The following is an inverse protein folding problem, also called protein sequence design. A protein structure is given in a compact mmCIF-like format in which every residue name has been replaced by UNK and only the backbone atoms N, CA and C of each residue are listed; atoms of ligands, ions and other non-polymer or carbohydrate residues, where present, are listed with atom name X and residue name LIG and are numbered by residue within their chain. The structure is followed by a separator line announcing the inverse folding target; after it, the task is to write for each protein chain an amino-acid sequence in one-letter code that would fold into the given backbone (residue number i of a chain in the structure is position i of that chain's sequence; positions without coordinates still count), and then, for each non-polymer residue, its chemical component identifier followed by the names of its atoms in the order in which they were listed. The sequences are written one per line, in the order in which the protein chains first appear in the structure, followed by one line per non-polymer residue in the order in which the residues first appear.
data_IF_242808532369
#
_entry.id   IF_242808532369
#
_cell.length_a   1.000
_cell.length_b   1.000
_cell.length_c   1.000
_cell.angle_alpha   90.00
_cell.angle_beta   90.00
_cell.angle_gamma   90.00
#
_symmetry.space_group_name_H-M   'P 1'
#
loop_
_entity.id
_entity.type
_entity.pdbx_description
1 polymer ?
#
# COMPACT_ATOMS: atom_id res chain seq x y z
N UNK A 1 -8.23 -4.28 -0.46
CA UNK A 1 -6.94 -4.51 0.64
C UNK A 1 -6.53 -3.03 1.50
N UNK A 2 -6.29 -2.20 1.32
CA UNK A 2 -5.55 -1.12 2.33
C UNK A 2 -6.54 -0.55 3.41
N UNK A 3 -7.66 -0.61 3.34
CA UNK A 3 -7.89 0.00 4.63
C UNK A 3 -8.86 -0.83 5.35
N UNK A 4 -8.85 -2.74 5.23
CA UNK A 4 -9.03 -3.26 5.91
C UNK A 4 -7.46 -3.65 6.36
N UNK A 5 -6.46 -3.56 5.97
CA UNK A 5 -5.43 -3.66 6.92
C UNK A 5 -5.25 -2.27 7.93
N UNK A 6 -5.36 -1.00 7.02
CA UNK A 6 -5.33 -0.08 8.09
C UNK A 6 -6.11 -0.44 9.79
N UNK A 7 -7.67 -1.31 9.02
CA UNK A 7 -8.68 -1.36 10.39
C UNK A 7 -8.15 -2.64 10.85
N UNK A 8 -7.24 -3.11 11.06
CA UNK A 8 -6.31 -4.47 11.55
C UNK A 8 -5.29 -3.73 11.98
N UNK A 9 -4.65 -2.95 11.70
CA UNK A 9 -3.17 -1.98 12.54
C UNK A 9 -3.77 -1.44 13.35
N UNK A 10 -5.48 -0.76 13.40
CA UNK A 10 -5.58 0.30 14.44
C UNK A 10 -6.01 -0.24 15.83
N UNK A 11 -7.09 -2.09 15.42
CA UNK A 11 -7.15 -3.28 16.55
C UNK A 11 -5.85 -3.51 17.12
N UNK A 12 -4.54 -3.72 16.56
CA UNK A 12 -3.34 -3.80 16.75
C UNK A 12 -2.88 -2.68 17.88
N UNK A 13 -3.08 -1.73 17.58
CA UNK A 13 -2.40 -0.35 18.11
C UNK A 13 -3.69 -0.17 19.51
N UNK A 14 -5.13 -0.77 19.31
CA UNK A 14 -5.44 -0.70 20.82
C UNK A 14 -5.41 -1.56 21.29
N UNK A 15 -4.83 -2.97 20.96
CA UNK A 15 -4.44 -4.43 22.11
C UNK A 15 -2.64 -3.85 22.67
N UNK A 16 -2.01 -3.26 22.24
CA UNK A 16 -0.98 -2.53 22.74
C UNK A 16 -1.22 -1.84 23.58
N UNK A 17 -1.91 -0.65 23.37
CA UNK A 17 -2.25 0.41 24.55
C UNK A 17 -2.91 -0.20 25.70
N UNK A 18 -3.83 -1.33 25.60
CA UNK A 18 -4.82 -1.98 26.61
C UNK A 18 -3.87 -2.44 27.23
N UNK A 19 -3.11 -3.59 26.44
CA UNK A 19 -1.31 -4.29 27.52
C UNK A 19 -0.87 -2.89 28.13
N UNK A 20 -0.32 -1.81 27.85
CA UNK A 20 0.23 -0.63 28.33
C UNK A 20 -0.19 -0.57 29.59
N UNK A 21 -1.60 -0.23 29.45
CA UNK A 21 -2.31 0.07 30.91
C UNK A 21 -2.63 -0.81 31.71
N UNK A 22 -2.51 -1.98 31.87
CA UNK A 22 -2.57 -3.42 32.42
C UNK A 22 -1.68 -3.90 32.84
N UNK A 23 -0.02 -2.91 32.35
CA UNK A 23 1.00 -3.64 33.09
C UNK A 23 1.43 -2.69 34.18
N UNK A 24 2.15 -3.64 34.47
CA UNK A 24 3.22 -2.65 36.52
C UNK A 24 4.71 -2.20 35.79
N UNK A 25 5.15 -2.86 34.46
CA UNK A 25 6.01 -2.29 33.83
C UNK A 25 6.25 -1.16 33.23
N UNK A 26 7.13 -0.14 33.34
CA UNK A 26 7.37 1.24 32.30
C UNK A 26 7.24 0.51 30.97
N UNK A 27 6.44 0.64 30.15
CA UNK A 27 6.48 0.74 28.68
C UNK A 27 5.69 2.39 27.81
N UNK A 28 7.07 1.86 26.70
CA UNK A 28 6.05 3.29 25.93
C UNK A 28 5.81 2.18 24.35
N UNK A 29 4.57 2.96 23.93
CA UNK A 29 4.37 2.51 22.93
C UNK A 29 5.16 3.95 21.48
N UNK A 30 5.63 3.48 20.44
CA UNK A 30 6.03 4.00 19.29
C UNK A 30 5.52 3.63 17.88
N UNK A 31 4.69 4.23 17.13
CA UNK A 31 4.17 3.31 16.58
C UNK A 31 4.54 5.24 15.20
N UNK A 32 4.73 4.08 14.32
CA UNK A 32 5.18 4.95 12.90
C UNK A 32 4.95 4.08 11.67
N UNK A 33 4.81 4.89 10.16
CA UNK A 33 4.89 4.23 8.46
C UNK A 33 6.69 4.61 8.99
N UNK A 34 6.94 3.55 7.99
CA UNK A 34 8.66 3.77 6.98
C UNK A 34 8.71 5.19 5.77
N UNK A 35 7.33 4.84 5.06
CA UNK A 35 7.10 5.59 4.19
C UNK A 35 5.26 5.42 4.07
N UNK A 36 5.07 6.40 3.05
CA UNK A 36 3.66 6.29 2.68
C UNK A 36 4.01 5.48 0.51
N UNK A 37 2.90 4.97 0.33
CA UNK A 37 2.86 4.25 -1.07
C UNK A 37 1.81 3.99 -1.58
N UNK A 38 2.02 4.39 -3.23
CA UNK A 38 1.18 4.50 -3.67
C UNK A 38 0.50 6.16 -4.15
N UNK A 39 1.06 7.62 -3.28
CA UNK A 39 -0.06 8.52 -3.47
C UNK A 39 -1.42 8.30 -3.08
N UNK A 40 -2.02 7.52 -2.53
CA UNK A 40 -3.42 7.69 -1.99
C UNK A 40 -4.09 9.33 -1.44
N UNK A 41 -4.81 9.20 -2.69
CA UNK A 41 -6.03 10.48 -2.22
C UNK A 41 -7.39 10.19 -2.60
N UNK A 42 -8.20 10.26 -1.73
CA UNK A 42 -9.57 10.74 -1.80
C UNK A 42 -10.42 11.79 -2.90
N UNK A 43 -9.05 12.64 -3.68
CA UNK A 43 -9.24 13.25 -4.71
C UNK A 43 -8.97 12.20 -5.83
N UNK A 44 -10.38 11.89 -7.09
CA UNK A 44 -9.61 11.42 -8.22
C UNK A 44 -10.77 12.28 -9.43
N UNK A 45 -10.19 12.26 -10.23
CA UNK A 45 -10.95 13.30 -11.76
C UNK A 45 -10.81 12.26 -12.51
N UNK A 46 -11.55 11.78 -13.03
CA UNK A 46 -11.61 10.98 -14.39
C UNK A 46 -11.38 12.13 -15.93
N UNK A 47 -10.66 11.59 -16.60
CA UNK A 47 -10.46 12.11 -17.36
C UNK A 47 -11.32 12.83 -18.71
N UNK A 48 -11.70 13.74 -18.72
CA UNK A 48 -12.97 14.49 -19.55
C UNK A 48 -14.23 14.69 -18.79
N UNK A 49 -13.68 14.52 -17.45
CA UNK A 49 -15.11 14.83 -16.36
C UNK A 49 -14.59 15.96 -15.33
N UNK A 50 -15.70 16.62 -15.00
CA UNK A 50 -15.80 17.86 -14.19
C UNK A 50 -14.73 17.25 -12.94
N UNK A 51 -14.35 17.97 -11.77
CA UNK A 51 -14.04 17.67 -10.49
C UNK A 51 -14.94 17.88 -9.48
N UNK A 52 -14.93 16.14 -9.36
CA UNK A 52 -16.22 15.82 -7.67
C UNK A 52 -15.66 15.73 -6.66
N UNK A 53 -16.44 16.54 -5.45
CA UNK A 53 -15.54 16.14 -4.53
C UNK A 53 -16.46 15.69 -3.66
N UNK A 54 -16.51 14.47 -3.92
CA UNK A 54 -16.96 13.52 -3.13
C UNK A 54 -16.17 12.14 -2.73
N UNK A 55 -16.01 11.41 -1.72
CA UNK A 55 -15.56 9.76 -1.41
C UNK A 55 -16.50 9.00 -0.84
N UNK A 56 -16.45 7.85 -1.45
CA UNK A 56 -17.66 6.85 -1.31
C UNK A 56 -17.26 5.72 -0.38
N UNK A 57 -16.61 5.76 0.64
CA UNK A 57 -16.34 4.59 1.64
C UNK A 57 -16.92 3.09 1.52
N UNK A 58 -18.28 3.41 1.51
CA UNK A 58 -18.96 2.38 1.16
C UNK A 58 -19.43 0.95 0.29
N UNK A 59 -18.33 1.91 -0.47
CA UNK A 59 -17.79 0.77 -1.75
C UNK A 59 -16.69 0.16 -1.38
N UNK A 60 -15.66 0.30 -0.78
CA UNK A 60 -14.22 -0.12 0.37
C UNK A 60 -15.38 -1.15 1.08
N UNK A 61 -16.19 -0.97 1.66
CA UNK A 61 -16.82 -1.49 2.85
C UNK A 61 -17.26 -2.85 2.62
N UNK A 62 -17.94 -3.03 1.41
CA UNK A 62 -18.60 -4.21 0.45
C UNK A 62 -18.13 -4.82 -0.05
N UNK A 63 -16.08 -4.69 -0.05
CA UNK A 63 -15.54 -5.48 -0.63
C UNK A 63 -15.04 -6.09 0.38
N UNK A 64 -15.70 -7.77 0.01
CA UNK A 64 -15.27 -9.44 1.01
C UNK A 64 -13.54 -9.74 0.93
N UNK A 65 -13.03 -9.55 0.04
CA UNK A 65 -12.01 -9.79 -0.96
C UNK A 65 -10.87 -8.89 -1.66
N UNK A 66 -9.71 -9.24 -1.16
CA UNK A 66 -8.35 -8.39 -1.79
C UNK A 66 -8.23 -9.14 -3.21
N UNK A 67 -7.84 -7.67 -4.27
CA UNK A 67 -7.54 -8.15 -5.87
C UNK A 67 -6.71 -9.41 -6.16
N UNK A 68 -5.57 -9.30 -5.13
CA UNK A 68 -4.83 -11.01 -5.38
C UNK A 68 -5.77 -11.95 -4.64
N UNK A 69 -6.74 -11.99 -3.93
CA UNK A 69 -7.52 -13.41 -3.59
C UNK A 69 -8.17 -13.10 -4.78
N UNK A 70 -8.93 -12.56 -5.84
CA UNK A 70 -9.50 -12.64 -7.11
C UNK A 70 -8.79 -12.59 -7.99
N UNK A 71 -7.88 -12.17 -8.59
CA UNK A 71 -6.63 -12.75 -9.28
C UNK A 71 -6.39 -14.59 -8.92
N UNK A 72 -6.46 -14.94 -7.90
CA UNK A 72 -5.72 -16.27 -7.37
C UNK A 72 -7.09 -16.85 -7.75
N UNK A 73 -8.42 -16.48 -7.24
CA UNK A 73 -9.70 -17.36 -7.83
C UNK A 73 -10.35 -17.56 -9.56
N UNK A 74 -9.40 -16.69 -10.12
CA UNK A 74 -9.66 -16.54 -11.35
C UNK A 74 -8.85 -17.08 -12.36
N UNK A 75 -7.26 -17.20 -11.86
CA UNK A 75 -6.18 -18.44 -12.38
C UNK A 75 -6.91 -19.76 -12.12
N UNK A 76 -7.45 -19.94 -10.85
CA UNK A 76 -7.87 -21.20 -10.36
C UNK A 76 -9.13 -21.78 -11.65
N UNK A 77 -10.22 -21.08 -11.86
CA UNK A 77 -11.01 -21.23 -12.28
C UNK A 77 -10.50 -22.02 -13.71
N UNK A 78 -9.74 -20.61 -14.14
CA UNK A 78 -9.27 -20.78 -15.86
C UNK A 78 -8.47 -22.32 -15.93
N UNK A 79 -8.08 -22.19 -14.97
CA UNK A 79 -6.79 -23.95 -14.79
C UNK A 79 -7.46 -25.03 -15.02
N UNK A 80 -8.99 -25.03 -13.88
CA UNK A 80 -9.81 -26.21 -13.81
C UNK A 80 -11.02 -25.88 -15.11
N UNK A 81 -11.30 -25.06 -15.90
CA UNK A 81 -12.63 -24.93 -16.84
C UNK A 81 -12.48 -25.64 -17.95
N UNK A 82 -12.86 -26.31 -18.27
CA UNK A 82 -13.54 -27.15 -19.70
C UNK A 82 -14.07 -25.75 -20.90
N UNK A 83 -13.83 -26.40 -21.75
CA UNK A 83 -13.51 -25.51 -23.37
C UNK A 83 -15.00 -24.47 -23.17
N UNK A 84 -16.61 -25.39 -22.21
CA UNK A 84 -17.73 -24.57 -21.90
C UNK A 84 -17.49 -23.31 -21.28
N UNK A 85 -16.78 -23.82 -20.14
CA UNK A 85 -16.95 -22.46 -19.21
C UNK A 85 -15.74 -21.37 -19.54
N UNK A 86 -14.54 -22.11 -20.66
CA UNK A 86 -14.20 -20.94 -20.99
C UNK A 86 -14.86 -20.05 -21.90
N UNK A 87 -15.57 -20.32 -22.49
CA UNK A 87 -16.52 -19.57 -23.50
C UNK A 87 -17.13 -18.21 -22.83
N UNK A 88 -16.61 -17.08 -24.02
CA UNK A 88 -16.53 -15.68 -23.42
C UNK A 88 -17.69 -15.30 -22.39
N UNK A 89 -19.55 -15.96 -23.06
CA UNK A 89 -20.05 -15.75 -22.07
C UNK A 89 -20.09 -16.40 -20.73
N UNK A 90 -19.91 -17.44 -20.91
CA UNK A 90 -20.15 -18.04 -19.19
C UNK A 90 -18.77 -17.23 -18.49
N UNK A 91 -17.57 -17.07 -18.64
CA UNK A 91 -16.42 -16.93 -17.89
C UNK A 91 -17.07 -15.41 -17.59
N UNK A 92 -17.31 -14.57 -18.50
CA UNK A 92 -17.54 -13.39 -18.02
C UNK A 92 -18.84 -13.26 -16.92
N UNK A 93 -19.52 -14.54 -17.44
CA UNK A 93 -21.02 -14.60 -16.25
C UNK A 93 -20.58 -15.01 -14.81
N UNK A 94 -19.46 -16.19 -14.50
CA UNK A 94 -19.04 -16.45 -13.80
C UNK A 94 -17.62 -14.76 -13.09
N UNK A 95 -17.27 -14.61 -13.96
CA UNK A 95 -16.88 -13.17 -13.34
C UNK A 95 -17.52 -12.72 -12.36
N UNK A 96 -18.60 -11.54 -13.22
CA UNK A 96 -19.24 -11.17 -12.84
C UNK A 96 -20.06 -11.37 -11.41
N UNK A 97 -20.54 -12.85 -11.36
CA UNK A 97 -21.03 -13.36 -10.12
C UNK A 97 -20.48 -13.44 -8.92
N UNK A 98 -19.04 -14.21 -9.16
CA UNK A 98 -17.95 -14.79 -7.95
C UNK A 98 -17.32 -13.46 -7.47
N UNK A 99 -16.71 -12.60 -8.97
CA UNK A 99 -15.28 -11.93 -7.97
C UNK A 99 -16.05 -10.50 -8.44
N UNK A 100 -16.73 -9.94 -8.77
CA UNK A 100 -17.01 -8.76 -8.80
C UNK A 100 -17.94 -8.30 -7.85
N UNK A 101 -19.04 -8.91 -7.91
CA UNK A 101 -20.57 -8.87 -7.47
C UNK A 101 -20.22 -9.67 -5.91
N UNK A 102 -19.53 -10.93 -5.88
CA UNK A 102 -19.52 -11.37 -4.46
C UNK A 102 -18.00 -11.17 -3.84
N UNK A 103 -16.84 -11.01 -4.51
CA UNK A 103 -15.90 -10.41 -4.06
C UNK A 103 -15.77 -9.14 -3.57
N UNK A 104 -16.10 -7.95 -4.76
CA UNK A 104 -15.55 -6.41 -4.49
C UNK A 104 -17.15 -5.75 -3.76
N UNK A 105 -18.01 -6.92 -4.42
CA UNK A 105 -19.03 -6.04 -3.81
C UNK A 105 -20.00 -4.86 -4.86
N UNK A 106 -19.19 -4.77 -6.14
CA UNK A 106 -20.05 -4.00 -7.03
C UNK A 106 -21.02 -4.47 -8.05
N UNK A 107 -22.29 -3.91 -8.06
CA UNK A 107 -23.69 -4.87 -8.16
C UNK A 107 -24.05 -4.23 -10.11
N UNK A 108 -22.99 -2.75 -10.17
CA UNK A 108 -22.75 -2.50 -11.43
C UNK A 108 -22.09 -2.13 -12.15
N UNK A 109 -21.38 -3.55 -12.33
CA UNK A 109 -19.96 -3.36 -13.06
C UNK A 109 -20.66 -3.56 -14.28
N UNK A 110 -19.83 -2.27 -15.00
CA UNK A 110 -19.93 -1.85 -16.47
C UNK A 110 -19.31 -3.37 -17.79
N UNK A 111 -20.21 -2.88 -18.89
CA UNK A 111 -20.20 -4.61 -19.42
C UNK A 111 -18.47 -4.67 -20.33
N UNK A 112 -17.78 -3.05 -20.39
CA UNK A 112 -16.57 -2.85 -20.73
C UNK A 112 -15.67 -3.60 -19.60
N UNK A 113 -15.63 -2.95 -18.26
CA UNK A 113 -14.91 -3.78 -17.46
C UNK A 113 -14.49 -5.50 -17.21
N UNK A 114 -15.81 -5.76 -17.53
CA UNK A 114 -15.97 -7.03 -17.33
C UNK A 114 -15.65 -8.20 -18.95
N UNK A 115 -15.68 -7.24 -19.91
CA UNK A 115 -14.83 -7.90 -21.32
C UNK A 115 -13.49 -7.74 -20.97
N UNK A 116 -12.87 -6.79 -20.28
CA UNK A 116 -11.47 -6.48 -19.99
C UNK A 116 -11.09 -8.16 -19.37
N UNK A 117 -11.42 -7.97 -18.32
CA UNK A 117 -11.37 -8.70 -16.91
C UNK A 117 -11.25 -10.35 -17.84
N UNK A 118 -12.38 -10.41 -19.02
CA UNK A 118 -12.30 -11.90 -19.96
C UNK A 118 -10.89 -12.06 -21.03
N UNK A 119 -11.03 -10.73 -21.63
CA UNK A 119 -10.10 -10.54 -22.85
C UNK A 119 -8.31 -10.46 -22.21
N UNK A 120 -7.80 -9.67 -21.05
CA UNK A 120 -6.55 -9.90 -20.26
C UNK A 120 -6.87 -10.25 -18.73
N UNK A 121 -7.01 -11.65 -18.58
CA UNK A 121 -6.82 -12.37 -17.15
C UNK A 121 -5.44 -11.90 -16.93
N UNK A 122 -4.17 -11.61 -17.41
CA UNK A 122 -2.90 -11.18 -16.63
C UNK A 122 -3.01 -9.94 -16.00
N UNK A 123 -4.04 -9.16 -16.69
CA UNK A 123 -4.00 -7.86 -15.75
C UNK A 123 -4.95 -7.80 -15.14
N UNK A 124 -5.64 -9.03 -14.59
CA UNK A 124 -6.89 -8.68 -13.52
C UNK A 124 -6.94 -8.02 -12.38
N UNK A 125 -5.46 -8.05 -11.40
CA UNK A 125 -4.91 -7.38 -10.75
C UNK A 125 -5.14 -6.05 -10.58
N UNK A 126 -4.50 -5.36 -11.58
CA UNK A 126 -5.14 -3.78 -12.31
C UNK A 126 -6.31 -3.17 -12.04
N UNK A 127 -7.32 -4.19 -13.14
CA UNK A 127 -8.30 -3.87 -13.30
C UNK A 127 -9.15 -3.93 -12.14
N UNK A 128 -9.55 -5.17 -11.15
CA UNK A 128 -10.03 -4.98 -10.13
C UNK A 128 -9.80 -4.17 -9.09
N UNK A 129 -8.78 -3.58 -9.14
CA UNK A 129 -8.02 -2.44 -8.23
C UNK A 129 -8.72 -0.93 -8.97
N UNK A 130 -8.20 -0.97 -10.12
CA UNK A 130 -9.30 0.01 -10.60
C UNK A 130 -11.12 -0.07 -10.32
N UNK A 131 -11.30 -0.56 -10.46
CA UNK A 131 -13.03 -0.84 -10.64
C UNK A 131 -13.31 -0.65 -9.19
N UNK A 132 -12.49 -0.74 -8.29
CA UNK A 132 -12.89 -0.51 -6.95
C UNK A 132 -12.67 1.10 -6.35
N UNK A 133 -11.70 1.25 -7.19
CA UNK A 133 -11.21 2.60 -6.50
C UNK A 133 -12.28 3.48 -7.10
N UNK A 134 -12.65 3.45 -8.71
CA UNK A 134 -13.21 4.14 -9.11
C UNK A 134 -14.57 4.51 -8.44
N UNK A 135 -15.58 3.40 -7.78
CA UNK A 135 -16.26 3.43 -7.12
C UNK A 135 -16.17 3.89 -5.60
N UNK A 136 -15.25 3.61 -5.46
CA UNK A 136 -14.73 4.23 -3.96
C UNK A 136 -14.54 5.89 -4.26
N UNK A 137 -14.24 6.15 -5.54
CA UNK A 137 -13.55 7.66 -5.57
C UNK A 137 -12.27 8.42 -4.51
N UNK A 138 -11.22 7.07 -5.27
CA UNK A 138 -10.25 7.29 -4.79
C UNK A 138 -9.01 7.26 -6.14
N UNK A 139 -8.31 7.47 -5.75
CA UNK A 139 -7.10 8.31 -6.72
C UNK A 139 -5.10 7.60 -6.09
N UNK A 140 -4.61 6.59 -7.36
CA UNK A 140 -2.87 6.61 -7.12
C UNK A 140 -2.81 7.57 -7.67
N UNK A 141 -1.24 8.11 -6.98
CA UNK A 141 -0.96 8.36 -8.20
C UNK A 141 0.80 7.87 -8.62
N UNK A 142 1.31 6.81 -8.15
CA UNK A 142 2.17 5.75 -8.41
C UNK A 142 2.25 4.21 -7.71
N UNK A 143 2.86 3.73 -8.47
CA UNK A 143 2.47 1.85 -7.83
C UNK A 143 3.80 1.69 -6.96
N UNK A 144 4.90 2.84 -6.63
CA UNK A 144 5.87 2.68 -5.38
C UNK A 144 5.70 3.86 -4.12
N UNK A 145 6.39 3.89 -3.46
CA UNK A 145 6.50 5.31 -2.11
C UNK A 145 6.51 6.64 -2.78
N UNK A 146 5.88 7.38 -1.72
CA UNK A 146 5.82 8.90 -1.81
C UNK A 146 6.84 9.69 -0.64
N UNK A 147 7.36 10.29 -0.83
CA UNK A 147 8.48 11.22 0.01
C UNK A 147 7.17 12.20 1.14
N UNK A 148 5.93 11.72 1.27
CA UNK A 148 5.11 12.82 2.77
C UNK A 148 6.02 12.25 3.83
N UNK A 149 5.95 13.39 4.59
CA UNK A 149 6.21 12.88 6.06
C UNK A 149 5.14 12.30 6.57
N UNK A 150 5.49 11.21 7.06
CA UNK A 150 4.25 10.31 8.03
C UNK A 150 4.31 10.41 9.24
N UNK A 151 3.35 10.21 9.97
CA UNK A 151 2.88 10.72 11.07
C UNK A 151 3.47 9.35 12.36
N UNK A 152 3.99 9.65 13.27
CA UNK A 152 4.78 9.25 14.61
C UNK A 152 3.57 9.31 15.73
N UNK A 153 3.48 8.50 16.09
CA UNK A 153 2.41 8.10 17.39
C UNK A 153 3.15 7.76 18.50
N UNK A 154 2.89 8.33 19.99
CA UNK A 154 3.93 7.35 21.35
C UNK A 154 3.06 7.88 22.39
N UNK A 155 2.76 6.95 23.21
CA UNK A 155 2.28 6.71 24.47
C UNK A 155 2.93 5.92 25.86
N UNK A 156 2.02 6.17 26.73
CA UNK A 156 2.83 5.54 27.66
C UNK A 156 4.35 6.32 28.40
N UNK A 157 5.63 5.34 28.71
CA UNK A 157 6.58 6.12 29.59
C UNK A 157 7.11 7.58 28.69
N UNK A 158 8.17 7.59 30.12
CA UNK A 158 8.99 9.12 30.01
C UNK A 158 9.71 9.27 28.62
N UNK A 159 10.26 10.51 28.42
CA UNK A 159 10.77 11.08 27.69
C UNK A 159 10.29 10.99 26.46
N UNK A 160 8.96 10.27 25.58
CA UNK A 160 8.40 10.47 24.51
C UNK A 160 8.35 11.68 23.81
N UNK A 161 8.67 12.81 24.66
CA UNK A 161 8.82 14.35 24.00
C UNK A 161 9.82 14.44 22.91
N UNK A 162 10.73 13.73 23.05
CA UNK A 162 12.03 13.88 22.29
C UNK A 162 11.60 13.11 20.55
N UNK A 163 10.59 12.42 20.40
CA UNK A 163 10.08 12.24 19.31
C UNK A 163 8.63 12.78 18.93
N UNK A 164 8.01 13.99 19.41
CA UNK A 164 7.25 14.78 18.75
C UNK A 164 7.35 15.86 18.09
N UNK A 165 7.00 16.73 17.28
CA UNK A 165 6.82 17.24 16.02
C UNK A 165 7.74 16.74 14.78
N UNK A 166 8.33 17.77 13.86
CA UNK A 166 9.36 16.98 13.38
C UNK A 166 10.48 16.88 13.39
N UNK A 167 10.81 15.42 13.19
CA UNK A 167 11.87 14.13 13.39
C UNK A 167 12.65 13.43 12.42
N UNK A 168 14.04 13.31 12.30
CA UNK A 168 14.16 12.39 11.40
C UNK A 168 13.82 11.01 12.02
N UNK A 169 13.98 9.53 10.93
CA UNK A 169 13.51 8.69 11.52
C UNK A 169 14.37 7.66 12.09
N UNK A 170 15.95 8.43 11.76
CA UNK A 170 17.08 8.45 12.90
C UNK A 170 16.78 8.89 14.11
N UNK A 171 15.87 9.28 14.73
CA UNK A 171 16.03 10.22 15.86
C UNK A 171 14.75 8.89 16.47
N UNK A 172 13.87 8.50 15.94
CA UNK A 172 13.16 6.95 16.58
C UNK A 172 14.16 6.17 17.17
N UNK A 173 15.04 5.83 16.05
CA UNK A 173 16.06 4.59 16.63
C UNK A 173 16.85 5.00 17.71
N UNK A 174 17.49 6.60 17.70
CA UNK A 174 17.82 6.48 18.77
C UNK A 174 17.40 6.97 20.13
N UNK A 175 16.01 7.26 20.10
CA UNK A 175 15.31 7.70 21.26
C UNK A 175 15.02 6.12 21.98
N UNK A 176 14.58 4.85 21.53
CA UNK A 176 14.32 3.15 21.20
C UNK A 176 15.76 2.99 21.82
N UNK A 177 17.12 3.34 21.37
CA UNK A 177 17.76 2.79 22.25
C UNK A 177 18.27 3.68 23.29
N UNK A 178 18.16 4.30 23.47
CA UNK A 178 18.19 5.34 24.86
C UNK A 178 17.29 5.08 26.01
N UNK A 179 16.03 4.73 25.63
CA UNK A 179 14.53 4.34 26.63
C UNK A 179 15.31 3.10 27.02
N UNK A 180 15.96 2.05 26.64
CA UNK A 180 16.13 0.48 26.48
C UNK A 180 17.42 0.43 27.09
N UNK A 181 18.21 1.46 27.49
CA UNK A 181 19.38 1.47 27.53
C UNK A 181 20.62 0.56 26.73
N UNK A 182 20.57 0.46 25.41
CA UNK A 182 20.83 -0.56 24.44
C UNK A 182 22.15 0.01 23.54
N UNK A 183 22.53 1.26 24.11
CA UNK A 183 22.97 2.22 22.88
C UNK A 183 24.34 1.90 22.57
N UNK A 184 25.29 1.32 23.66
CA UNK A 184 26.29 0.89 23.72
C UNK A 184 26.43 -0.47 22.66
N UNK A 185 25.83 -1.57 22.89
CA UNK A 185 25.27 -2.87 22.42
C UNK A 185 24.54 -2.43 21.07
N UNK A 186 24.68 -1.43 20.74
CA UNK A 186 23.76 -1.16 19.17
C UNK A 186 25.32 -0.84 18.93
N UNK A 187 25.58 -0.02 18.80
CA UNK A 187 27.48 0.74 18.58
C UNK A 187 28.17 -0.75 18.39
N UNK A 188 28.23 -1.80 19.22
CA UNK A 188 29.43 -3.02 19.03
C UNK A 188 29.02 -3.82 17.74
N UNK A 189 27.28 -4.33 17.49
CA UNK A 189 27.04 -5.02 16.34
C UNK A 189 26.88 -3.71 15.59
N UNK A 190 27.01 -2.73 14.89
CA UNK A 190 27.23 -1.91 14.09
C UNK A 190 28.70 -1.62 13.66
N UNK A 191 29.77 -2.12 14.91
CA UNK A 191 31.28 -2.11 14.33
C UNK A 191 31.01 -3.68 13.98
N UNK A 192 30.54 -4.58 14.20
CA UNK A 192 31.03 -6.33 13.78
C UNK A 192 30.42 -6.31 12.50
N UNK A 193 28.86 -5.49 12.25
CA UNK A 193 28.46 -5.63 10.63
C UNK A 193 29.57 -5.09 10.23
N UNK A 194 30.28 -4.07 10.30
CA UNK A 194 30.99 -3.50 9.01
C UNK A 194 31.84 -3.83 8.77
N UNK A 195 32.37 -4.65 9.56
CA UNK A 195 33.96 -4.86 9.66
C UNK A 195 33.56 -6.78 9.13
N UNK A 196 32.67 -7.54 9.30
CA UNK A 196 31.98 -8.25 8.73
C UNK A 196 31.56 -7.98 7.12
N UNK A 197 31.14 -6.81 6.64
CA UNK A 197 30.76 -6.89 5.34
C UNK A 197 31.97 -6.61 4.87
N UNK A 198 32.91 -6.05 5.14
CA UNK A 198 34.28 -5.52 4.49
C UNK A 198 35.38 -7.32 4.61
N UNK A 199 34.88 -7.96 5.06
CA UNK A 199 35.46 -9.36 5.12
C UNK A 199 35.11 -10.51 4.56
N UNK A 200 34.04 -10.75 3.81
CA UNK A 200 34.19 -11.79 2.97
C UNK A 200 32.32 -11.85 2.42
N UNK A 201 31.46 -11.17 2.83
CA UNK A 201 29.86 -10.95 1.98
C UNK A 201 29.87 -10.79 0.39
N UNK A 202 29.31 -11.31 -0.35
CA UNK A 202 28.49 -10.81 -2.07
C UNK A 202 29.06 -9.39 -1.60
N UNK A 203 29.73 -8.53 -2.23
CA UNK A 203 29.18 -7.42 -2.51
C UNK A 203 28.31 -7.12 -3.18
N UNK A 204 27.13 -7.29 -2.71
CA UNK A 204 25.84 -6.10 -3.23
C UNK A 204 27.13 -4.84 -3.26
N UNK A 205 26.88 -4.57 -4.52
CA UNK A 205 27.01 -3.07 -5.33
C UNK A 205 26.21 -2.53 -4.29
N UNK A 206 26.42 -2.17 -2.96
CA UNK A 206 25.57 -0.58 -2.76
C UNK A 206 25.72 0.37 -4.10
N UNK A 207 25.09 0.27 -5.07
CA UNK A 207 25.00 1.37 -6.08
C UNK A 207 25.14 2.32 -5.25
N UNK A 208 26.08 2.88 -5.15
CA UNK A 208 26.39 4.13 -5.01
C UNK A 208 25.45 5.31 -5.38
N UNK A 209 24.55 5.44 -4.98
CA UNK A 209 23.36 6.46 -5.59
C UNK A 209 24.42 7.28 -5.70
N UNK A 210 24.62 7.35 -7.26
CA UNK A 210 25.54 8.63 -7.75
C UNK A 210 24.80 9.71 -7.53
N UNK A 211 25.65 10.63 -6.81
CA UNK A 211 24.76 12.16 -6.52
C UNK A 211 23.83 12.52 -7.60
N UNK A 212 22.60 11.58 -7.15
CA UNK A 212 21.27 12.27 -7.53
C UNK A 212 21.59 13.78 -8.11
N UNK A 213 21.04 13.94 -9.19
CA UNK A 213 20.96 15.10 -10.25
C UNK A 213 19.79 15.90 -9.08
N UNK A 214 20.40 17.55 -9.06
CA UNK A 214 19.49 18.23 -7.57
C UNK A 214 17.93 18.56 -8.75
N UNK A 215 16.80 18.05 -8.50
CA UNK A 215 15.97 17.55 -9.00
C UNK A 215 15.38 16.46 -10.26
N UNK A 216 14.36 16.50 -10.85
CA UNK A 216 13.89 15.92 -11.63
C UNK A 216 14.03 16.31 -13.15
N UNK A 217 14.11 15.75 -14.10
CA UNK A 217 14.24 16.67 -15.32
C UNK A 217 12.93 16.02 -16.45
N UNK A 218 12.25 17.22 -16.59
CA UNK A 218 10.83 16.38 -17.08
C UNK A 218 11.09 15.44 -18.32
N UNK A 219 10.48 14.42 -18.71
CA UNK A 219 10.21 13.99 -19.90
C UNK A 219 9.89 14.49 -21.06
N UNK A 220 9.14 15.84 -21.14
CA UNK A 220 7.88 16.89 -22.13
C UNK A 220 7.69 17.16 -21.31
N UNK A 221 6.24 17.75 -22.80
CA UNK A 221 5.41 19.01 -21.64
C UNK A 221 4.14 18.30 -21.03
N UNK A 222 3.83 18.73 -20.21
CA UNK A 222 2.15 17.48 -19.45
C UNK A 222 1.20 17.83 -19.78
N UNK A 223 0.99 18.98 -21.17
CA UNK A 223 -0.21 18.39 -21.99
C UNK A 223 0.42 16.91 -22.98
N UNK A 224 1.28 16.45 -23.38
CA UNK A 224 1.68 15.88 -24.03
C UNK A 224 1.38 14.61 -23.39
N UNK A 225 0.89 14.33 -22.21
CA UNK A 225 0.68 13.25 -21.48
C UNK A 225 -0.94 12.74 -21.66
N UNK A 226 -1.72 13.69 -21.53
CA UNK A 226 -3.20 13.69 -21.98
C UNK A 226 -3.33 13.15 -23.33
N UNK A 227 -2.58 13.36 -24.21
CA UNK A 227 -3.05 12.76 -26.04
C UNK A 227 -1.86 11.28 -25.87
N UNK A 228 -1.76 10.90 -24.99
CA UNK A 228 -1.46 9.27 -25.24
C UNK A 228 -2.16 8.03 -24.94
N UNK A 229 -3.85 8.69 -24.55
CA UNK A 229 -4.61 7.74 -24.37
C UNK A 229 -5.41 7.82 -26.00
N UNK A 230 -4.68 7.25 -26.87
CA UNK A 230 -5.51 6.89 -28.27
C UNK A 230 -5.70 4.99 -28.39
N UNK A 231 -6.93 4.58 -28.96
CA UNK A 231 -7.26 3.56 -28.73
C UNK A 231 -6.61 1.61 -28.52
#
# INVERSE_FOLDING_TARGET
AQVREVLEYDRTFKAVLDFIDASDTESVLVATSDHETGGLSTAVQEPGHLPVYAWYPEALKRASASAEQLVRLLNRHLAAADETARRRENLRQWINGTLVRGGLGITNAADSELDQLVAHPEDALVIFSQMISLRAHVGWATHGHSAVDVNVYSSGGPGTEKIRGNVENTDIGRFLAEYLDVQDGVKEVTKELKESRTAGGPQTQQQSVGAEPAGYEAAGHPLDWVSATEP
#
